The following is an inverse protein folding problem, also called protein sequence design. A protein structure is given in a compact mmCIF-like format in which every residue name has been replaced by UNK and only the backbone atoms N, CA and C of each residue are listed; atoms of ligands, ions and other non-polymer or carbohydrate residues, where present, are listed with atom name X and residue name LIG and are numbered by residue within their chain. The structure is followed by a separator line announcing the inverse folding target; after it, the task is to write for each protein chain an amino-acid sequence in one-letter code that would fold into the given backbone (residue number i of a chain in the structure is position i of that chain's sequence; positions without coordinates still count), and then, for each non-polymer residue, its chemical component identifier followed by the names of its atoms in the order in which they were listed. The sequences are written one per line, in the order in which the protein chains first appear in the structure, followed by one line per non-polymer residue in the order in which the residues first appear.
data_IF_855554236966
#
_entry.id   IF_855554236966
#
_cell.length_a   1.000
_cell.length_b   1.000
_cell.length_c   1.000
_cell.angle_alpha   90.00
_cell.angle_beta   90.00
_cell.angle_gamma   90.00
#
_symmetry.space_group_name_H-M   'P 1'
#
loop_
_entity.id
_entity.type
_entity.pdbx_description
1 polymer ?
#
# COMPACT_ATOMS: atom_id res chain seq x y z
N UNK A 1 12.95 11.74 3.97
CA UNK A 1 13.09 11.38 5.05
C UNK A 1 13.91 9.75 5.05
N UNK A 2 14.88 9.21 5.62
CA UNK A 2 15.33 8.15 5.65
C UNK A 2 14.96 7.44 7.13
N UNK A 3 14.41 6.49 7.58
CA UNK A 3 14.62 6.13 8.92
C UNK A 3 15.90 4.38 8.68
N UNK A 4 16.49 4.19 10.17
CA UNK A 4 17.56 3.57 10.27
C UNK A 4 16.33 2.38 10.41
N UNK A 5 17.03 0.86 10.40
CA UNK A 5 15.90 -0.09 10.64
C UNK A 5 15.54 0.03 12.57
N UNK A 6 16.31 0.58 13.27
CA UNK A 6 16.04 0.74 14.88
C UNK A 6 15.26 1.73 15.11
N UNK A 7 14.89 2.58 14.28
CA UNK A 7 13.68 3.88 14.28
C UNK A 7 12.57 3.23 13.77
N UNK A 8 12.43 2.31 12.74
CA UNK A 8 11.48 1.50 12.05
C UNK A 8 10.75 0.78 13.08
N UNK A 9 11.80 -0.08 13.75
CA UNK A 9 11.20 -1.12 14.86
C UNK A 9 10.69 -0.15 15.67
N UNK A 10 11.16 1.13 16.02
CA UNK A 10 10.76 1.43 17.50
C UNK A 10 9.46 2.12 17.37
N UNK A 11 9.48 2.76 15.98
CA UNK A 11 7.59 3.33 15.38
C UNK A 11 6.49 2.26 15.17
N UNK A 12 7.08 1.31 14.31
CA UNK A 12 6.01 0.47 14.32
C UNK A 12 5.39 -0.82 15.31
N UNK A 13 6.81 -0.65 15.99
CA UNK A 13 5.94 -1.47 17.69
C UNK A 13 5.49 -0.54 18.45
N UNK A 14 5.14 0.66 18.93
CA UNK A 14 4.77 1.87 19.16
C UNK A 14 3.07 1.94 18.60
N UNK A 15 3.08 1.84 17.23
CA UNK A 15 1.86 1.50 16.21
C UNK A 15 0.91 0.74 16.79
N UNK A 16 1.65 -0.30 17.17
CA UNK A 16 1.02 -1.77 17.11
C UNK A 16 1.00 -2.13 18.79
N UNK A 17 1.16 -1.54 20.17
CA UNK A 17 1.43 -1.79 20.90
C UNK A 17 2.50 -3.13 21.36
N UNK A 18 3.17 -2.85 20.55
CA UNK A 18 4.32 -3.99 20.96
C UNK A 18 5.00 -3.83 22.46
N UNK A 19 5.17 -4.59 23.40
CA UNK A 19 5.50 -4.50 24.68
C UNK A 19 7.19 -4.92 24.28
N UNK A 20 7.92 -4.25 25.22
CA UNK A 20 9.43 -4.05 25.04
C UNK A 20 10.40 -5.38 25.22
N UNK A 21 9.72 -6.85 25.91
CA UNK A 21 10.05 -7.97 26.51
C UNK A 21 9.57 -8.74 24.78
N UNK A 22 8.71 -8.19 24.03
CA UNK A 22 8.15 -8.93 23.03
C UNK A 22 9.04 -8.69 21.57
N UNK A 23 9.51 -7.21 22.20
CA UNK A 23 10.22 -6.63 20.67
C UNK A 23 11.42 -7.52 20.09
N UNK A 24 11.72 -8.69 20.24
CA UNK A 24 12.88 -9.62 19.50
C UNK A 24 11.67 -10.26 18.17
N UNK A 25 11.00 -10.77 19.56
CA UNK A 25 10.21 -11.69 18.21
C UNK A 25 9.16 -10.52 17.02
N UNK A 26 8.77 -9.40 17.41
CA UNK A 26 8.99 -8.25 16.83
C UNK A 26 9.34 -8.04 15.28
N UNK A 27 11.00 -7.56 16.00
CA UNK A 27 11.95 -7.71 15.00
C UNK A 27 11.94 -8.84 14.00
N UNK A 28 11.97 -10.20 14.96
CA UNK A 28 12.19 -11.51 13.86
C UNK A 28 11.10 -11.53 12.84
N UNK A 29 9.51 -10.75 12.98
CA UNK A 29 8.52 -10.98 11.75
C UNK A 29 9.21 -10.10 11.10
N UNK A 30 9.47 -8.44 11.46
CA UNK A 30 9.93 -7.64 10.31
C UNK A 30 11.58 -8.05 9.35
N UNK A 31 12.45 -8.59 9.74
CA UNK A 31 13.00 -9.43 9.12
C UNK A 31 12.63 -10.67 8.46
N UNK A 32 11.48 -10.83 8.26
CA UNK A 32 10.85 -11.97 7.33
C UNK A 32 10.66 -11.68 6.26
N UNK A 33 9.88 -10.18 6.34
CA UNK A 33 10.05 -9.58 5.11
C UNK A 33 10.90 -8.95 4.37
N UNK A 34 12.45 -8.32 5.66
CA UNK A 34 13.33 -8.19 4.36
C UNK A 34 13.84 -9.70 3.94
N UNK A 35 14.08 -10.39 4.34
CA UNK A 35 13.74 -11.82 3.64
C UNK A 35 13.60 -11.92 1.99
N UNK A 36 12.42 -11.87 2.06
CA UNK A 36 11.47 -11.86 1.35
C UNK A 36 12.14 -10.64 0.06
N UNK A 37 12.43 -9.68 0.41
CA UNK A 37 13.10 -8.32 -0.29
C UNK A 37 12.38 -6.97 -0.41
N UNK A 38 11.65 -7.17 0.60
CA UNK A 38 10.26 -6.46 0.99
C UNK A 38 10.30 -5.36 1.97
N UNK A 39 10.08 -4.51 1.64
CA UNK A 39 10.12 -3.48 0.83
C UNK A 39 10.89 -3.26 -0.21
N UNK A 40 10.86 -3.48 -1.55
CA UNK A 40 12.14 -2.97 -2.55
C UNK A 40 13.02 -2.42 -2.43
N UNK A 41 14.46 -2.69 -2.36
CA UNK A 41 15.79 -2.11 -1.96
C UNK A 41 16.23 -2.03 -0.21
N UNK A 42 15.38 -2.43 0.82
CA UNK A 42 15.31 -2.62 2.10
C UNK A 42 16.74 -3.88 2.40
N UNK A 43 16.78 -4.52 1.51
CA UNK A 43 17.64 -5.55 1.72
C UNK A 43 18.98 -5.77 1.31
N UNK A 44 20.18 -4.50 1.98
CA UNK A 44 21.11 -4.17 1.59
C UNK A 44 21.96 -5.27 2.12
N UNK A 45 22.72 -5.74 1.14
CA UNK A 45 23.96 -6.86 1.20
C UNK A 45 24.99 -6.55 2.54
N UNK A 46 26.02 -7.33 2.79
CA UNK A 46 27.06 -6.72 3.58
C UNK A 46 27.40 -6.08 3.50
N UNK A 47 27.28 -5.00 4.82
CA UNK A 47 28.15 -3.92 5.19
C UNK A 47 27.26 -2.40 4.98
N UNK A 48 26.17 -2.53 4.01
CA UNK A 48 25.25 -1.39 4.16
C UNK A 48 24.32 -1.51 4.67
N UNK A 49 23.68 -0.25 6.48
CA UNK A 49 22.97 0.06 6.56
C UNK A 49 21.51 0.05 5.89
N UNK A 50 20.43 -0.58 6.06
CA UNK A 50 19.66 -0.15 4.97
C UNK A 50 18.78 1.00 6.37
N UNK A 51 17.75 2.01 4.98
CA UNK A 51 17.53 2.81 5.19
C UNK A 51 16.00 3.04 4.48
N UNK A 52 15.21 3.18 5.16
CA UNK A 52 13.72 3.33 4.51
C UNK A 52 13.11 4.48 5.02
N UNK A 53 12.63 4.73 3.51
CA UNK A 53 11.57 5.92 3.07
C UNK A 53 10.40 5.71 3.75
N UNK A 54 9.55 7.05 3.31
CA UNK A 54 7.94 6.88 4.01
C UNK A 54 7.28 5.75 3.46
N UNK A 55 7.55 5.48 1.94
CA UNK A 55 6.79 4.70 1.09
C UNK A 55 7.28 2.87 1.88
N UNK A 56 8.62 2.94 1.77
CA UNK A 56 8.52 1.61 2.81
C UNK A 56 8.23 1.52 3.93
N UNK A 57 8.11 2.56 4.89
CA UNK A 57 7.27 2.73 5.91
C UNK A 57 6.07 2.51 5.89
N UNK A 58 5.10 3.03 5.32
CA UNK A 58 4.10 2.76 5.12
C UNK A 58 3.30 0.89 4.57
N UNK A 59 4.32 1.00 3.66
CA UNK A 59 4.27 -0.40 3.00
C UNK A 59 4.23 -1.37 4.63
N UNK A 60 5.23 -1.36 5.09
CA UNK A 60 5.34 -2.11 6.37
C UNK A 60 4.36 -1.96 7.18
N UNK A 61 4.07 -1.07 7.48
CA UNK A 61 2.78 -0.56 8.33
C UNK A 61 1.41 -1.51 7.69
N UNK A 62 1.30 -1.39 6.54
CA UNK A 62 -0.20 -1.87 6.07
C UNK A 62 0.34 -3.67 6.28
N UNK A 63 1.44 -4.01 6.05
CA UNK A 63 1.76 -5.50 5.83
C UNK A 63 2.01 -5.87 7.46
N UNK A 64 2.33 -5.50 8.84
CA UNK A 64 1.68 -5.30 9.68
C UNK A 64 0.10 -6.11 9.86
N UNK A 65 -0.36 -4.62 9.16
CA UNK A 65 -2.14 -5.20 9.46
C UNK A 65 -2.39 -6.51 8.83
N UNK A 66 -1.99 -6.49 7.59
CA UNK A 66 -2.58 -8.01 7.18
C UNK A 66 -1.94 -9.00 7.99
N UNK A 67 -0.34 -8.73 8.46
CA UNK A 67 -0.04 -10.13 9.45
C UNK A 67 -0.82 -10.44 10.60
N UNK A 68 -1.47 -9.03 11.18
CA UNK A 68 -2.29 -9.35 12.28
C UNK A 68 -3.41 -9.96 11.84
N UNK A 69 -4.21 -9.26 10.56
CA UNK A 69 -5.47 -10.25 10.07
C UNK A 69 -5.12 -11.71 9.66
N UNK A 70 -4.14 -12.45 9.92
CA UNK A 70 -3.76 -13.73 9.82
C UNK A 70 -3.01 -14.07 7.98
N UNK A 71 -2.80 -12.81 7.34
CA UNK A 71 -2.46 -13.21 5.95
C UNK A 71 -0.74 -13.35 6.29
N UNK A 72 -0.64 -14.48 5.43
CA UNK A 72 0.87 -14.92 5.69
C UNK A 72 1.77 -13.94 4.87
N UNK A 73 2.65 -14.04 5.53
CA UNK A 73 3.95 -12.74 4.92
C UNK A 73 4.31 -12.83 3.63
N UNK A 74 4.46 -14.20 2.64
CA UNK A 74 4.47 -14.32 1.59
C UNK A 74 3.65 -13.75 0.75
N UNK A 75 2.31 -13.73 0.89
CA UNK A 75 0.99 -13.37 0.28
C UNK A 75 0.96 -11.64 0.54
N UNK A 76 1.29 -11.35 1.55
CA UNK A 76 1.53 -9.68 2.28
C UNK A 76 2.54 -8.90 1.16
N UNK A 77 3.43 -9.42 0.96
CA UNK A 77 4.15 -9.07 0.04
C UNK A 77 3.73 -8.99 -1.24
N UNK A 78 2.94 -10.42 -1.87
CA UNK A 78 2.38 -10.49 -3.48
C UNK A 78 1.49 -9.04 -3.38
N UNK A 79 0.79 -9.08 -2.47
CA UNK A 79 -0.79 -8.45 -2.60
C UNK A 79 -0.19 -6.52 -2.36
N UNK A 80 0.79 -6.26 -1.65
CA UNK A 80 0.86 -4.86 -1.38
C UNK A 80 1.96 -4.42 -2.55
N UNK A 81 2.78 -5.24 -3.10
CA UNK A 81 3.77 -5.27 -4.49
C UNK A 81 2.97 -5.06 -5.81
N UNK A 82 2.40 -5.45 -5.88
CA UNK A 82 1.22 -5.33 -6.71
C UNK A 82 0.14 -4.42 -6.77
N UNK A 83 -0.04 -3.73 -5.93
CA UNK A 83 -1.28 -2.75 -5.48
C UNK A 83 -0.64 -1.57 -5.28
N UNK A 84 0.72 -1.25 -4.90
CA UNK A 84 1.37 -0.36 -4.62
C UNK A 84 1.17 1.34 -5.01
N UNK A 85 1.54 0.87 -6.08
CA UNK A 85 1.01 2.48 -7.03
C UNK A 85 -0.49 3.11 -6.56
N UNK A 86 -1.74 2.26 -6.59
CA UNK A 86 -3.05 2.51 -5.98
C UNK A 86 -2.74 2.86 -4.74
N UNK A 87 -2.35 2.09 -3.71
CA UNK A 87 -2.51 2.20 -2.53
C UNK A 87 -1.91 3.46 -1.91
N UNK A 88 -0.46 3.62 -1.90
CA UNK A 88 -0.20 4.90 -2.11
C UNK A 88 -0.78 6.19 -1.92
N UNK A 89 -1.41 6.29 -3.11
CA UNK A 89 -2.57 7.64 -3.81
C UNK A 89 -4.11 7.47 -2.62
N UNK A 90 -4.73 6.20 -2.62
CA UNK A 90 -5.36 6.22 -1.46
C UNK A 90 -4.85 6.52 0.03
N UNK A 91 -3.81 6.40 0.56
CA UNK A 91 -3.38 6.67 1.36
C UNK A 91 -2.98 7.85 1.53
N UNK A 92 -1.90 8.91 0.54
CA UNK A 92 -1.79 10.22 0.40
C UNK A 92 -3.64 11.00 0.88
N UNK A 93 -4.58 10.32 0.09
CA UNK A 93 -5.83 10.64 0.27
C UNK A 93 -6.64 10.56 1.12
N UNK A 94 -6.37 9.52 2.09
CA UNK A 94 -6.85 9.30 3.66
C UNK A 94 -5.65 9.94 4.46
N UNK A 95 -4.44 10.74 4.63
CA UNK A 95 -3.84 11.48 5.02
C UNK A 95 -4.34 12.76 5.21
N UNK A 96 -4.91 13.30 3.83
CA UNK A 96 -5.16 14.71 3.72
C UNK A 96 -5.80 15.31 4.55
N UNK A 97 -5.55 16.54 5.31
CA UNK A 97 -6.13 17.24 6.20
C UNK A 97 -7.45 18.03 6.10
N UNK A 98 -8.56 17.69 6.53
CA UNK A 98 -10.01 18.50 6.16
C UNK A 98 -10.47 17.79 5.16
N UNK A 99 -11.54 18.52 4.57
CA UNK A 99 -12.59 18.34 3.42
C UNK A 99 -11.90 18.72 2.04
N UNK A 100 -11.32 17.36 0.99
CA UNK A 100 -11.15 17.59 0.14
C UNK A 100 -12.09 18.26 -1.19
N UNK A 101 -11.76 18.88 -2.00
CA UNK A 101 -12.63 19.54 -2.77
C UNK A 101 -12.34 18.86 -4.56
N UNK A 102 -12.84 18.43 -5.06
CA UNK A 102 -12.75 18.27 -6.50
C UNK A 102 -13.15 19.38 -7.56
N UNK A 103 -12.32 19.53 -8.81
CA UNK A 103 -12.34 21.04 -9.78
C UNK A 103 -13.76 21.23 -10.02
N UNK A 104 -15.02 20.22 -9.96
CA UNK A 104 -16.85 20.51 -9.86
C UNK A 104 -17.11 21.43 -8.47
N UNK A 105 -16.34 21.43 -7.36
CA UNK A 105 -16.78 21.74 -6.30
C UNK A 105 -17.29 20.57 -5.40
N UNK A 106 -16.82 19.18 -5.88
CA UNK A 106 -17.66 18.22 -4.59
C UNK A 106 -17.36 18.02 -3.40
N UNK A 107 -17.71 17.63 -2.53
CA UNK A 107 -16.93 17.28 -1.20
C UNK A 107 -16.17 15.87 -0.90
N UNK A 108 -14.83 15.43 -1.71
CA UNK A 108 -14.67 13.96 -1.40
C UNK A 108 -14.18 13.66 -0.04
N UNK A 109 -14.64 12.59 0.26
CA UNK A 109 -14.49 11.78 1.76
C UNK A 109 -12.98 11.53 1.36
N UNK A 110 -12.12 11.55 2.62
CA UNK A 110 -11.08 11.02 3.02
C UNK A 110 -11.10 10.09 3.62
N UNK A 111 -12.37 9.68 4.37
CA UNK A 111 -12.70 8.34 5.13
C UNK A 111 -12.89 6.90 4.19
N UNK A 112 -11.40 6.72 4.02
CA UNK A 112 -11.33 5.45 2.69
C UNK A 112 -11.01 3.97 3.51
N UNK A 113 -11.82 3.17 3.45
CA UNK A 113 -11.50 2.06 3.47
C UNK A 113 -10.46 1.11 2.16
N UNK A 114 -9.45 0.45 2.98
CA UNK A 114 -8.92 -0.80 1.66
C UNK A 114 -9.81 -2.15 1.90
N UNK A 115 -10.71 -2.43 1.16
CA UNK A 115 -11.49 -3.97 1.12
C UNK A 115 -10.25 -4.73 0.32
N UNK A 116 -10.04 -6.19 0.80
CA UNK A 116 -9.22 -7.16 0.28
C UNK A 116 -9.73 -7.99 0.36
N UNK A 117 -10.08 -8.88 -0.44
CA UNK A 117 -10.54 -10.29 -0.58
C UNK A 117 -9.37 -11.37 -0.97
N UNK A 118 -8.27 -11.52 -0.15
CA UNK A 118 -7.32 -12.75 -0.04
C UNK A 118 -7.90 -13.89 -0.18
N UNK A 119 -8.15 -14.48 -1.69
CA UNK A 119 -8.36 -15.69 -1.73
C UNK A 119 -6.94 -16.35 -1.30
N UNK A 120 -6.86 -16.74 0.06
CA UNK A 120 -5.54 -17.35 0.58
C UNK A 120 -5.88 -18.99 0.66
N UNK A 121 -6.86 -19.40 -0.84
CA UNK A 121 -6.67 -21.05 -1.12
C UNK A 121 -6.75 -20.97 -2.18
N UNK A 122 -6.25 -19.97 -3.18
CA UNK A 122 -6.49 -20.10 -4.20
C UNK A 122 -5.58 -21.05 -5.03
N UNK A 123 -4.36 -21.07 -5.07
CA UNK A 123 -3.48 -22.31 -4.96
C UNK A 123 -3.78 -23.33 -4.87
N UNK A 124 -4.98 -23.92 -3.81
CA UNK A 124 -5.68 -24.72 -3.91
C UNK A 124 -7.24 -25.19 -4.32
N UNK A 125 -7.59 -24.50 -5.20
CA UNK A 125 -8.90 -24.33 -5.65
C UNK A 125 -8.30 -25.32 -7.59
N UNK A 126 -9.84 -25.08 -7.91
CA UNK A 126 -9.96 -25.71 -8.64
C UNK A 126 -8.95 -24.92 -9.93
N UNK A 127 -9.43 -23.41 -9.78
CA UNK A 127 -9.10 -22.41 -10.61
C UNK A 127 -7.78 -21.98 -10.51
N UNK A 128 -6.77 -22.65 -9.33
CA UNK A 128 -5.42 -22.49 -9.39
C UNK A 128 -5.29 -20.84 -9.02
N UNK A 129 -4.01 -20.53 -8.77
CA UNK A 129 -3.33 -19.18 -9.05
C UNK A 129 -3.35 -18.82 -10.32
N UNK A 130 -3.79 -17.44 -10.39
CA UNK A 130 -3.21 -16.59 -11.69
C UNK A 130 -2.21 -15.12 -11.39
N UNK A 131 -2.01 -14.41 -11.87
CA UNK A 131 -1.38 -13.13 -11.75
C UNK A 131 -2.56 -12.02 -11.28
N UNK A 132 -4.00 -12.18 -12.07
CA UNK A 132 -4.86 -11.43 -11.91
C UNK A 132 -5.49 -11.49 -10.44
N UNK A 133 -5.68 -12.36 -9.69
CA UNK A 133 -5.92 -12.91 -8.48
C UNK A 133 -5.23 -11.71 -7.24
N UNK A 134 -4.05 -11.09 -7.71
CA UNK A 134 -3.66 -10.41 -6.97
C UNK A 134 -3.61 -8.61 -7.48
N UNK A 135 -4.17 -8.80 -8.51
CA UNK A 135 -4.28 -7.26 -9.33
C UNK A 135 -5.35 -6.37 -8.71
N UNK A 136 -6.66 -8.05 -8.75
CA UNK A 136 -7.83 -6.88 -8.60
C UNK A 136 -8.29 -7.46 -6.90
N UNK A 137 -7.25 -7.69 -6.24
CA UNK A 137 -6.99 -8.12 -4.54
C UNK A 137 -8.01 -6.88 -4.07
N UNK A 138 -7.55 -5.48 -4.28
CA UNK A 138 -7.85 -4.06 -3.70
C UNK A 138 -8.76 -3.70 -3.85
N UNK A 139 -9.61 -2.99 -3.15
CA UNK A 139 -10.86 -2.34 -3.76
C UNK A 139 -10.51 -1.25 -2.11
N UNK A 140 -11.22 0.15 -3.10
CA UNK A 140 -11.00 1.25 -1.93
C UNK A 140 -12.00 1.93 -2.17
N UNK A 141 -12.92 2.29 -0.84
CA UNK A 141 -14.50 2.01 -0.75
C UNK A 141 -14.16 3.53 0.30
N UNK A 142 -15.06 4.37 0.13
CA UNK A 142 -15.47 5.26 1.22
C UNK A 142 -16.24 4.21 2.15
N UNK A 143 -15.74 4.81 3.29
CA UNK A 143 -16.29 3.97 4.75
C UNK A 143 -18.10 4.03 4.42
N UNK A 144 -18.53 5.27 4.05
CA UNK A 144 -19.93 5.60 4.19
C UNK A 144 -20.40 4.76 3.06
N UNK A 145 -19.79 3.95 2.21
CA UNK A 145 -20.49 3.00 1.18
C UNK A 145 -20.39 1.88 1.73
N UNK A 146 -19.36 1.37 2.60
CA UNK A 146 -19.21 -0.04 2.95
C UNK A 146 -20.62 -1.22 2.75
N UNK A 147 -21.76 -0.49 3.64
CA UNK A 147 -23.04 -1.37 3.68
C UNK A 147 -23.22 -1.53 2.06
N UNK A 148 -23.00 -0.68 1.39
CA UNK A 148 -23.73 -0.69 -0.16
C UNK A 148 -22.64 -1.38 -0.97
N UNK A 149 -21.39 -1.39 -1.04
CA UNK A 149 -20.49 -2.66 -1.39
C UNK A 149 -20.61 -3.59 -0.95
N UNK A 150 -20.49 -4.15 0.26
CA UNK A 150 -21.01 -5.47 1.21
C UNK A 150 -21.99 -6.12 0.57
N UNK A 151 -23.21 -5.13 0.83
CA UNK A 151 -24.86 -5.85 -0.12
C UNK A 151 -25.24 -5.58 -1.35
N UNK A 152 -23.99 -5.64 -2.37
CA UNK A 152 -24.20 -5.94 -3.82
C UNK A 152 -24.27 -7.54 -4.10
N UNK A 153 -25.34 -7.98 -4.81
CA UNK A 153 -25.70 -9.25 -5.13
C UNK A 153 -24.85 -9.73 -6.04
N UNK A 154 -24.04 -8.40 -6.66
CA UNK A 154 -22.95 -8.75 -8.01
C UNK A 154 -21.70 -8.36 -8.10
N UNK A 155 -21.13 -8.31 -6.18
CA UNK A 155 -20.07 -8.95 -6.53
C UNK A 155 -19.78 -9.74 -7.18
N UNK A 156 -19.54 -9.58 -8.76
CA UNK A 156 -18.75 -10.60 -9.49
C UNK A 156 -17.97 -11.36 -8.81
N UNK A 157 -18.59 -12.14 -8.20
CA UNK A 157 -17.21 -13.46 -7.44
C UNK A 157 -16.09 -13.82 -8.42
N UNK A 158 -15.69 -13.13 -9.24
CA UNK A 158 -14.73 -14.27 -10.16
C UNK A 158 -13.85 -15.44 -9.40
N UNK A 159 -13.70 -16.01 -8.41
CA UNK A 159 -14.10 -16.97 -7.57
C UNK A 159 -14.33 -16.91 -6.28
N UNK A 160 -14.83 -17.78 -5.67
CA UNK A 160 -14.55 -17.98 -4.36
C UNK A 160 -16.26 -17.31 -3.95
N UNK A 161 -17.01 -18.66 -3.38
CA UNK A 161 -18.35 -17.84 -2.64
C UNK A 161 -18.25 -17.13 -1.49
N UNK A 162 -18.28 -15.41 -1.43
CA UNK A 162 -19.13 -14.95 -0.53
C UNK A 162 -18.12 -14.74 0.75
N UNK A 163 -17.92 -13.54 1.01
CA UNK A 163 -18.10 -13.33 2.97
C UNK A 163 -16.42 -13.37 3.46
N UNK A 164 -15.72 -13.06 2.91
CA UNK A 164 -14.11 -13.02 3.21
C UNK A 164 -13.24 -11.50 3.11
N UNK A 165 -13.69 -10.32 3.27
CA UNK A 165 -13.27 -9.51 3.16
C UNK A 165 -12.40 -8.96 4.32
N UNK A 166 -10.91 -8.17 4.11
CA UNK A 166 -9.67 -7.65 5.52
C UNK A 166 -10.38 -5.96 4.93
N UNK A 167 -10.87 -5.77 5.71
CA UNK A 167 -11.27 -4.14 5.73
C UNK A 167 -10.45 -3.56 6.52
N UNK A 168 -9.42 -2.50 6.17
CA UNK A 168 -8.58 -1.69 6.89
C UNK A 168 -8.73 -0.44 6.35
N UNK A 169 -9.13 0.97 7.65
CA UNK A 169 -9.61 1.71 7.32
C UNK A 169 -8.27 3.07 7.34
N UNK A 170 -7.91 3.44 6.08
CA UNK A 170 -6.73 4.19 5.74
C UNK A 170 -6.26 5.24 6.82
N UNK A 171 -7.79 6.34 7.40
CA UNK A 171 -7.46 7.42 7.07
C UNK A 171 -6.77 7.34 9.01
N UNK A 172 -7.31 6.11 9.85
CA UNK A 172 -6.88 5.77 11.27
C UNK A 172 -5.12 5.54 11.10
N UNK A 173 -4.45 4.63 10.05
CA UNK A 173 -3.85 3.86 9.99
C UNK A 173 -2.47 5.07 9.67
N UNK A 174 -3.03 5.70 8.68
CA UNK A 174 -2.07 6.96 8.25
C UNK A 174 -2.26 7.92 9.41
N UNK A 175 -3.00 8.41 9.80
CA UNK A 175 -3.30 9.49 10.98
C UNK A 175 -2.27 8.42 12.76
N UNK A 176 -2.11 7.39 12.70
CA UNK A 176 -1.77 6.74 13.50
C UNK A 176 0.16 6.57 13.36
N UNK A 177 0.29 6.46 12.54
CA UNK A 177 1.53 6.24 11.88
C UNK A 177 2.21 7.48 11.90
N UNK A 178 1.60 8.79 11.48
CA UNK A 178 2.07 10.39 11.58
C UNK A 178 2.41 10.82 12.99
N UNK A 179 1.49 10.17 14.23
CA UNK A 179 1.27 10.49 15.33
C UNK A 179 2.42 10.08 15.88
N UNK A 180 2.45 8.89 15.40
CA UNK A 180 3.94 8.10 16.10
C UNK A 180 5.28 8.64 15.67
N UNK A 181 5.49 9.06 14.17
CA UNK A 181 6.52 9.33 13.86
C UNK A 181 6.77 10.72 14.75
N UNK A 182 5.63 11.48 14.90
CA UNK A 182 5.77 13.12 15.78
C UNK A 182 6.44 12.56 16.72
N UNK A 183 5.69 11.78 17.65
CA UNK A 183 5.98 11.35 19.27
C UNK A 183 7.29 10.45 19.70
N UNK A 184 7.37 9.68 18.08
CA UNK A 184 8.83 8.48 18.82
C UNK A 184 10.30 9.49 18.13
N UNK A 185 9.92 10.21 16.83
CA UNK A 185 11.16 10.38 15.71
C UNK A 185 11.20 11.99 15.68
N UNK A 186 10.68 12.54 16.39
CA UNK A 186 10.17 13.82 15.93
C UNK A 186 10.13 14.25 14.80
N UNK A 187 9.48 13.65 13.78
CA UNK A 187 9.42 14.34 12.60
C UNK A 187 7.49 14.54 12.39
N UNK A 188 7.28 15.49 12.06
CA UNK A 188 6.18 16.87 11.48
C UNK A 188 5.42 15.84 10.97
N UNK A 189 4.24 15.87 10.79
CA UNK A 189 3.20 15.36 10.21
C UNK A 189 2.77 16.12 8.79
N UNK A 190 2.58 17.49 8.92
CA UNK A 190 2.76 18.08 7.89
C UNK A 190 3.87 18.04 7.06
N UNK A 191 5.65 17.50 7.56
CA UNK A 191 6.49 17.38 6.78
C UNK A 191 6.17 16.04 6.26
N UNK A 192 5.50 14.96 6.98
CA UNK A 192 5.50 13.59 6.46
C UNK A 192 4.72 13.18 5.26
N UNK A 193 3.28 13.97 5.38
CA UNK A 193 2.49 14.55 4.68
C UNK A 193 3.06 15.02 3.23
N UNK A 194 3.98 16.19 2.88
CA UNK A 194 4.28 17.02 1.92
C UNK A 194 5.79 16.01 1.28
N UNK A 195 5.92 14.80 1.91
CA UNK A 195 6.91 14.23 1.63
C UNK A 195 6.25 13.04 0.93
N UNK A 196 5.12 12.59 1.46
CA UNK A 196 3.93 11.31 0.43
C UNK A 196 3.46 12.11 -0.60
N UNK A 197 2.81 13.23 -0.68
CA UNK A 197 2.79 14.18 -1.62
C UNK A 197 3.68 14.10 -3.16
N UNK A 198 4.93 14.62 -2.20
CA UNK A 198 5.96 14.69 -3.63
C UNK A 198 6.58 13.50 -4.48
N UNK A 199 6.38 12.45 -3.51
CA UNK A 199 6.34 11.25 -3.80
C UNK A 199 5.46 10.50 -4.90
N UNK A 200 4.61 10.67 -5.01
CA UNK A 200 2.97 10.91 -5.53
C UNK A 200 2.60 11.59 -6.74
N UNK A 201 3.55 12.93 -6.42
CA UNK A 201 3.51 13.93 -7.57
C UNK A 201 4.78 13.65 -8.81
N UNK A 202 6.14 13.06 -8.21
CA UNK A 202 7.02 12.26 -9.09
C UNK A 202 7.08 11.30 -9.71
N UNK A 203 6.17 10.49 -9.35
CA UNK A 203 5.99 9.30 -9.86
C UNK A 203 4.63 9.29 -11.08
N UNK A 204 3.09 10.02 -10.91
CA UNK A 204 2.65 11.13 -11.79
C UNK A 204 3.32 11.38 -12.66
N UNK A 205 4.46 12.15 -12.85
CA UNK A 205 5.12 12.84 -13.84
C UNK A 205 6.47 11.65 -14.68
N UNK A 206 6.91 10.45 -13.45
CA UNK A 206 7.13 9.28 -14.45
C UNK A 206 6.21 8.60 -15.26
N UNK A 207 5.14 8.66 -14.99
CA UNK A 207 3.79 7.75 -15.79
C UNK A 207 3.70 8.42 -16.89
N UNK A 208 3.79 9.68 -16.97
CA UNK A 208 3.45 10.63 -18.28
C UNK A 208 4.89 10.83 -19.08
N UNK A 209 5.54 10.84 -18.48
CA UNK A 209 6.84 11.11 -20.07
C UNK A 209 6.76 9.03 -20.08
N UNK A 210 6.45 8.55 -19.34
CA UNK A 210 6.82 7.23 -20.07
C UNK A 210 5.82 6.82 -21.07
N UNK A 211 4.29 7.43 -21.34
CA UNK A 211 3.41 7.74 -21.86
C UNK A 211 3.71 7.86 -23.04
N UNK A 212 4.45 9.14 -23.26
CA UNK A 212 4.63 9.95 -23.93
C UNK A 212 5.64 9.53 -25.05
N UNK A 213 7.27 8.74 -23.98
CA UNK A 213 7.74 7.60 -25.17
C UNK A 213 6.89 7.03 -26.33
N UNK A 214 6.37 5.81 -25.47
CA UNK A 214 5.27 4.82 -26.59
C UNK A 214 4.68 5.62 -27.11
N UNK A 215 4.35 6.84 -27.13
CA UNK A 215 3.36 7.86 -28.15
C UNK A 215 3.77 7.79 -29.40
N UNK A 216 5.25 8.12 -28.68
CA UNK A 216 6.24 8.77 -30.08
C UNK A 216 6.60 7.60 -30.60
N UNK A 217 6.66 6.58 -29.63
CA UNK A 217 7.84 5.10 -30.70
C UNK A 217 7.05 4.50 -31.22
N UNK A 218 5.48 4.47 -31.22
CA UNK A 218 4.48 4.32 -31.85
C UNK A 218 4.53 4.78 -33.17
N UNK A 219 4.07 6.17 -32.87
CA UNK A 219 4.14 6.99 -34.15
C UNK A 219 5.32 6.73 -35.02
N UNK A 220 6.01 6.79 -34.73
CA UNK A 220 7.85 6.60 -35.62
C UNK A 220 7.78 5.27 -36.46
N UNK A 221 6.74 4.01 -35.80
CA UNK A 221 6.63 2.84 -36.23
C UNK A 221 5.70 2.40 -37.17
N UNK A 222 4.61 3.26 -37.11
CA UNK A 222 3.37 3.77 -38.07
C UNK A 222 4.11 4.91 -39.80
N UNK A 223 5.13 4.98 -39.32
CA UNK A 223 5.60 6.18 -40.43
C UNK A 223 6.52 5.24 -41.44
N UNK A 224 6.81 3.91 -40.62
CA UNK A 224 8.08 3.14 -41.11
C UNK A 224 7.39 2.28 -42.04
N UNK A 225 6.34 1.70 -41.69
CA UNK A 225 5.32 0.23 -42.41
C UNK A 225 3.45 0.98 -42.74
N UNK A 226 3.60 2.04 -42.96
CA UNK A 226 2.49 2.52 -43.52
C UNK A 226 1.66 1.42 -44.39
N UNK A 227 0.78 0.72 -43.68
CA UNK A 227 -0.12 -0.48 -43.95
C UNK A 227 -0.78 -0.15 -45.25
N UNK A 228 -0.17 -0.80 -45.97
CA UNK A 228 -0.63 -0.66 -47.36
C UNK A 228 -1.79 -1.52 -47.53
#
# INVERSE_FOLDING_TARGET
MTLTYSELIKLLAAMNGIADESEGAFKARLRHFQRLGFPRGSNTGKGRRAEYDLDMVMQLALAIEFMQAGVSPQRTVDLISKNWLETRIYMLFAAAPGELKSDDGRVLSNELALCVSPESLRDLSTDGESEIDYYEAFEFVEVSKLPAFFGQDAINPTIGVFYRWIVILLRPLVAILFLRMEEHLNIDAEKAFSELQSNVEKQAKLIEEGARAINETLAKRNDQHPQT
#
